data_IF_799860826836
#
_entry.id   IF_799860826836
#
_cell.length_a   1.000
_cell.length_b   1.000
_cell.length_c   1.000
_cell.angle_alpha   90.00
_cell.angle_beta   90.00
_cell.angle_gamma   90.00
#
_symmetry.space_group_name_H-M   'P 1'
#
loop_
_entity.id
_entity.type
_entity.pdbx_description
1 polymer ?
#
# COMPACT_ATOMS: atom_id res chain seq x y z
N UNK A 1 -2.99 -6.27 -15.71
CA UNK A 1 -3.67 -5.20 -16.49
C UNK A 1 -4.85 -5.58 -17.12
N UNK A 2 -4.77 -6.77 -17.84
CA UNK A 2 -5.87 -7.08 -18.68
C UNK A 2 -7.08 -7.49 -17.86
N UNK A 3 -7.20 -8.09 -16.67
CA UNK A 3 -8.40 -8.18 -15.07
C UNK A 3 -8.81 -6.97 -15.49
N UNK A 4 -7.77 -5.99 -15.05
CA UNK A 4 -8.48 -4.25 -14.80
C UNK A 4 -9.32 -3.95 -15.99
N UNK A 5 -9.21 -3.91 -17.12
CA UNK A 5 -9.49 -3.62 -18.10
C UNK A 5 -10.67 -4.36 -18.26
N UNK A 6 -10.85 -5.41 -18.10
CA UNK A 6 -11.93 -5.97 -18.70
C UNK A 6 -13.33 -5.71 -18.05
N UNK A 7 -12.94 -5.89 -15.96
CA UNK A 7 -13.66 -6.07 -14.71
C UNK A 7 -14.05 -4.27 -14.31
N UNK A 8 -13.23 -3.06 -14.60
CA UNK A 8 -13.49 -1.93 -14.31
C UNK A 8 -13.62 -0.70 -15.52
N UNK A 9 -13.97 0.58 -15.14
CA UNK A 9 -13.38 1.62 -15.87
C UNK A 9 -11.89 2.42 -15.44
N UNK A 10 -11.66 1.26 -15.11
CA UNK A 10 -10.10 2.40 -14.38
C UNK A 10 -8.72 1.89 -15.68
N UNK A 11 -8.38 3.13 -15.96
CA UNK A 11 -7.63 3.54 -17.01
C UNK A 11 -6.41 2.89 -16.83
N UNK A 12 -6.27 1.98 -17.06
CA UNK A 12 -4.55 1.08 -17.03
C UNK A 12 -3.67 0.74 -18.98
N UNK A 13 -2.58 1.01 -18.90
CA UNK A 13 -1.99 0.30 -20.36
C UNK A 13 -2.17 -0.54 -20.63
N UNK A 14 -2.89 -0.31 -22.47
CA UNK A 14 -2.88 -1.85 -22.91
C UNK A 14 -1.76 -2.67 -23.12
N UNK A 15 -1.79 -3.88 -23.17
CA UNK A 15 -0.51 -4.57 -23.28
C UNK A 15 -0.42 -4.74 -25.01
N UNK A 16 0.24 -4.43 -25.47
CA UNK A 16 0.25 -4.98 -27.06
C UNK A 16 1.21 -6.32 -27.25
N UNK A 17 2.27 -6.38 -26.71
CA UNK A 17 2.87 -7.51 -26.72
C UNK A 17 3.60 -7.83 -25.50
N UNK A 18 4.23 -9.20 -25.03
CA UNK A 18 5.16 -9.74 -24.45
C UNK A 18 5.88 -10.51 -24.50
N UNK A 19 7.27 -10.72 -23.89
CA UNK A 19 7.70 -11.91 -23.89
C UNK A 19 8.88 -12.11 -22.69
N UNK A 20 8.74 -13.69 -22.38
CA UNK A 20 9.33 -13.19 -20.61
C UNK A 20 10.67 -14.30 -20.86
N UNK A 21 10.16 -15.00 -21.92
CA UNK A 21 11.60 -15.88 -22.33
C UNK A 21 13.09 -15.30 -22.44
N UNK A 22 14.14 -15.11 -21.44
CA UNK A 22 15.15 -14.10 -22.39
C UNK A 22 15.64 -14.62 -23.18
N UNK A 23 15.96 -15.59 -23.82
CA UNK A 23 16.52 -16.31 -25.06
C UNK A 23 15.40 -15.92 -26.28
N UNK A 24 14.94 -14.73 -26.22
CA UNK A 24 14.39 -13.96 -27.13
C UNK A 24 15.24 -13.33 -28.40
N UNK A 25 14.42 -12.78 -29.92
CA UNK A 25 15.69 -11.85 -30.90
C UNK A 25 15.91 -10.75 -29.86
N UNK A 26 15.30 -10.39 -29.04
CA UNK A 26 15.55 -8.98 -27.90
C UNK A 26 16.56 -9.14 -27.11
N UNK A 27 17.24 -10.09 -26.87
CA UNK A 27 18.16 -11.26 -25.42
C UNK A 27 17.42 -10.31 -24.40
N UNK A 28 16.28 -9.90 -24.05
CA UNK A 28 15.46 -9.33 -22.90
C UNK A 28 14.07 -9.73 -22.98
N UNK A 29 13.53 -9.95 -21.64
CA UNK A 29 12.54 -9.57 -21.58
C UNK A 29 11.62 -8.16 -21.49
N UNK A 30 10.48 -8.45 -22.27
CA UNK A 30 10.02 -6.77 -22.35
C UNK A 30 8.60 -7.09 -22.56
N UNK A 31 8.42 -5.68 -22.42
CA UNK A 31 6.49 -5.66 -22.71
C UNK A 31 6.58 -4.56 -23.57
N UNK A 32 5.51 -4.69 -24.42
CA UNK A 32 4.78 -2.89 -25.77
C UNK A 32 3.76 -3.06 -25.27
N UNK A 33 4.03 -1.65 -24.25
CA UNK A 33 2.56 -1.55 -24.11
C UNK A 33 1.95 0.15 -24.30
N UNK A 34 0.86 0.43 -24.11
CA UNK A 34 0.33 1.69 -24.46
C UNK A 34 0.62 2.87 -23.37
N UNK A 35 1.05 4.40 -24.56
CA UNK A 35 1.46 5.28 -23.53
C UNK A 35 0.01 5.75 -23.22
N UNK A 36 -0.38 6.07 -22.40
CA UNK A 36 -1.18 6.57 -21.97
C UNK A 36 -1.25 8.15 -21.78
N UNK A 37 -2.42 8.88 -22.07
CA UNK A 37 -2.42 10.52 -22.44
C UNK A 37 -2.56 11.12 -20.87
N UNK A 38 -1.40 11.96 -21.33
CA UNK A 38 -1.08 13.19 -19.44
C UNK A 38 0.10 13.02 -19.51
N UNK A 39 0.30 14.08 -18.69
CA UNK A 39 1.95 13.61 -17.50
C UNK A 39 1.52 12.96 -16.43
N UNK A 40 2.90 12.22 -16.16
CA UNK A 40 3.06 12.18 -14.49
C UNK A 40 2.39 12.90 -13.44
N UNK A 41 1.76 12.70 -12.67
CA UNK A 41 1.43 13.56 -11.49
C UNK A 41 2.44 14.25 -10.82
N UNK A 42 3.63 13.62 -10.29
CA UNK A 42 4.83 14.13 -10.26
C UNK A 42 5.70 15.29 -10.84
N UNK A 43 5.81 15.20 -11.93
CA UNK A 43 6.59 16.09 -13.55
C UNK A 43 5.21 16.89 -13.70
N UNK A 44 4.00 17.13 -13.78
CA UNK A 44 3.38 17.97 -13.54
C UNK A 44 3.23 19.45 -13.50
N UNK A 45 3.93 20.80 -14.42
CA UNK A 45 3.54 21.64 -14.43
C UNK A 45 5.16 22.02 -13.56
N UNK A 46 6.29 21.42 -14.37
CA UNK A 46 7.70 21.95 -13.86
C UNK A 46 8.24 20.73 -12.90
N UNK A 47 7.31 19.95 -12.32
CA UNK A 47 7.79 18.70 -11.54
C UNK A 47 8.75 19.05 -10.19
N UNK A 48 9.71 17.85 -10.56
CA UNK A 48 10.65 18.31 -9.11
C UNK A 48 11.44 19.22 -9.10
N UNK A 49 11.41 19.98 -10.53
CA UNK A 49 12.30 21.30 -10.28
C UNK A 49 12.03 22.89 -9.92
N UNK A 50 10.63 22.43 -9.77
CA UNK A 50 9.69 23.88 -9.40
C UNK A 50 8.69 23.49 -8.02
N UNK A 51 8.34 22.25 -7.68
CA UNK A 51 7.60 22.33 -6.56
C UNK A 51 8.09 20.61 -6.29
N UNK A 52 9.53 20.19 -6.04
CA UNK A 52 9.91 18.61 -5.20
C UNK A 52 8.85 17.39 -5.63
N UNK A 53 8.35 17.52 -6.55
CA UNK A 53 7.41 16.52 -6.77
C UNK A 53 6.04 16.85 -6.19
N UNK A 54 5.75 17.32 -5.19
CA UNK A 54 4.40 17.49 -4.59
C UNK A 54 3.55 17.92 -5.49
N UNK A 55 2.79 17.56 -5.46
CA UNK A 55 0.95 18.24 -5.69
C UNK A 55 0.87 19.60 -5.24
N UNK A 56 0.87 20.73 -6.20
CA UNK A 56 0.71 21.95 -6.09
C UNK A 56 -0.68 21.81 -5.10
N UNK A 57 -0.70 23.23 -4.08
CA UNK A 57 -1.65 23.32 -3.34
C UNK A 57 -2.87 23.15 -3.88
N UNK A 58 -2.94 24.25 -5.29
CA UNK A 58 -4.10 24.81 -6.06
C UNK A 58 -4.71 23.26 -6.62
N UNK A 59 -4.05 22.32 -6.72
CA UNK A 59 -4.63 21.30 -7.61
C UNK A 59 -5.13 19.75 -6.69
N UNK A 60 -4.81 20.55 -5.38
CA UNK A 60 -4.48 19.05 -4.32
C UNK A 60 -6.26 18.21 -4.12
N UNK A 61 -6.98 19.28 -3.91
CA UNK A 61 -8.52 18.55 -3.97
C UNK A 61 -8.87 17.76 -5.50
N UNK A 62 -9.09 18.41 -6.45
CA UNK A 62 -9.20 17.80 -7.49
C UNK A 62 -8.82 16.74 -8.08
N UNK A 63 -7.18 16.75 -7.52
CA UNK A 63 -6.49 15.30 -8.10
C UNK A 63 -6.50 14.32 -6.98
N UNK A 64 -6.73 14.37 -5.47
CA UNK A 64 -7.28 14.01 -4.49
C UNK A 64 -8.34 13.12 -4.76
N UNK A 65 -9.70 13.93 -5.08
CA UNK A 65 -10.63 13.29 -5.65
C UNK A 65 -10.96 12.39 -6.55
N UNK A 66 -10.12 12.97 -7.86
CA UNK A 66 -10.16 11.84 -9.22
C UNK A 66 -9.39 10.57 -8.76
N UNK A 67 -8.53 11.06 -7.92
CA UNK A 67 -7.19 9.84 -6.99
C UNK A 67 -7.94 8.65 -6.09
N UNK A 68 -9.27 9.41 -5.51
CA UNK A 68 -10.37 8.38 -4.75
C UNK A 68 -11.19 7.77 -5.66
N UNK A 69 -11.46 8.03 -6.29
CA UNK A 69 -12.17 7.57 -7.97
C UNK A 69 -11.48 6.43 -8.23
N UNK A 70 -10.46 6.45 -8.16
CA UNK A 70 -9.94 5.42 -9.23
C UNK A 70 -9.29 4.43 -7.85
N UNK A 71 -9.04 4.59 -6.67
CA UNK A 71 -8.83 3.72 -6.04
C UNK A 71 -10.63 2.83 -4.94
N UNK A 72 -11.08 3.39 -6.11
CA UNK A 72 -12.65 2.80 -5.11
C UNK A 72 -12.12 1.93 -6.55
N UNK A 73 -12.61 2.10 -7.94
CA UNK A 73 -12.58 1.19 -8.62
C UNK A 73 -11.52 0.29 -8.85
N UNK A 74 -10.56 0.21 -7.76
CA UNK A 74 -9.23 -0.48 -7.86
C UNK A 74 -9.56 -1.69 -6.88
N UNK A 75 -10.06 -1.06 -5.66
CA UNK A 75 -10.44 -2.14 -4.20
C UNK A 75 -12.05 -2.71 -4.72
N UNK A 76 -12.52 -2.48 -5.35
CA UNK A 76 -13.95 -3.23 -5.99
C UNK A 76 -13.68 -3.86 -7.01
N UNK A 77 -12.20 -4.30 -7.40
CA UNK A 77 -11.99 -5.73 -8.22
C UNK A 77 -11.45 -6.33 -6.93
N UNK A 78 -12.22 -7.36 -7.19
CA UNK A 78 -11.91 -8.13 -5.80
C UNK A 78 -12.34 -9.99 -6.39
N UNK A 79 -11.21 -10.84 -5.61
CA UNK A 79 -10.87 -11.90 -6.12
C UNK A 79 -11.20 -13.38 -4.56
N UNK A 80 -11.96 -14.32 -5.04
CA UNK A 80 -11.78 -14.85 -3.29
C UNK A 80 -10.36 -15.29 -2.40
N UNK A 81 -9.70 -15.09 -3.18
CA UNK A 81 -8.48 -15.18 -2.35
C UNK A 81 -7.46 -14.36 -2.48
N UNK A 82 -6.70 -14.57 -1.63
CA UNK A 82 -5.07 -13.67 -1.62
C UNK A 82 -4.05 -14.33 -2.69
N UNK A 83 -3.60 -13.07 -3.35
CA UNK A 83 -2.72 -13.82 -4.17
C UNK A 83 -2.39 -12.87 -5.74
N UNK A 84 -1.57 -13.08 -6.57
CA UNK A 84 -1.08 -12.67 -7.56
C UNK A 84 -2.17 -12.54 -8.48
N UNK A 85 -2.75 -12.34 -9.50
CA UNK A 85 -3.51 -12.05 -10.77
C UNK A 85 -3.33 -13.27 -11.76
N UNK A 86 -3.57 -14.55 -11.98
CA UNK A 86 -3.00 -15.08 -12.97
C UNK A 86 -4.64 -15.51 -14.00
N UNK A 87 -3.74 -15.18 -14.94
CA UNK A 87 -4.94 -16.29 -16.36
C UNK A 87 -4.70 -17.62 -16.32
N UNK A 88 -5.86 -17.76 -16.23
CA UNK A 88 -6.17 -19.59 -16.66
C UNK A 88 -6.40 -19.42 -17.85
N UNK A 89 -6.14 -21.27 -18.76
CA UNK A 89 -6.41 -21.94 -19.44
C UNK A 89 -7.42 -21.37 -20.54
N UNK A 90 -8.71 -21.43 -19.63
CA UNK A 90 -10.02 -21.09 -19.94
C UNK A 90 -10.11 -20.08 -20.19
N UNK A 91 -9.40 -19.34 -19.99
CA UNK A 91 -9.28 -17.50 -20.48
C UNK A 91 -9.84 -16.54 -18.68
N UNK A 92 -9.78 -17.32 -17.67
CA UNK A 92 -10.77 -16.76 -16.70
C UNK A 92 -9.54 -16.33 -15.62
N UNK A 93 -9.62 -15.15 -14.85
CA UNK A 93 -8.68 -14.57 -13.89
C UNK A 93 -9.30 -15.22 -12.54
N UNK A 94 -7.89 -15.91 -11.76
CA UNK A 94 -8.10 -16.32 -10.25
C UNK A 94 -6.87 -15.99 -9.54
N UNK A 95 -6.53 -15.86 -8.54
CA UNK A 95 -5.85 -15.55 -7.15
C UNK A 95 -4.57 -16.92 -7.76
N UNK A 96 -3.22 -16.63 -7.76
CA UNK A 96 -2.29 -17.51 -8.16
C UNK A 96 -1.39 -17.27 -7.08
N UNK A 97 0.03 -18.15 -6.78
CA UNK A 97 0.96 -17.35 -5.47
C UNK A 97 1.44 -16.24 -5.57
N UNK A 98 2.34 -15.47 -4.76
CA UNK A 98 2.39 -14.44 -4.53
C UNK A 98 4.08 -14.67 -4.46
N UNK A 99 5.09 -14.39 -5.56
CA UNK A 99 6.64 -14.44 -5.07
C UNK A 99 7.04 -13.94 -3.99
N UNK A 100 7.66 -15.17 -3.29
CA UNK A 100 8.59 -15.01 -2.14
C UNK A 100 7.00 -15.39 -0.61
N UNK A 101 6.39 -15.23 -1.15
CA UNK A 101 5.23 -15.40 -0.04
C UNK A 101 4.31 -16.77 -0.09
N UNK A 102 4.33 -17.06 -1.26
CA UNK A 102 3.37 -18.07 -1.89
C UNK A 102 1.76 -17.79 -1.96
N UNK A 103 1.16 -19.33 -1.54
CA UNK A 103 -0.64 -18.83 -1.85
C UNK A 103 -0.57 -19.68 -2.58
N UNK A 104 -2.33 -19.54 -3.60
CA UNK A 104 -2.98 -18.13 -3.04
C UNK A 104 -3.64 -18.48 -1.91
N UNK A 105 -3.94 -17.34 -1.01
CA UNK A 105 -4.48 -17.82 0.51
C UNK A 105 -6.19 -17.21 0.27
N UNK A 106 -6.72 -18.63 1.17
CA UNK A 106 -8.15 -18.45 1.22
C UNK A 106 -8.74 -17.07 2.34
N UNK A 107 -8.07 -16.92 3.67
CA UNK A 107 -8.14 -16.06 4.75
C UNK A 107 -6.99 -15.12 4.68
N UNK A 108 -6.77 -14.16 5.50
CA UNK A 108 -6.35 -13.18 5.56
C UNK A 108 -4.72 -13.40 6.78
N UNK A 109 -5.36 -14.43 7.79
CA UNK A 109 -4.56 -15.15 8.79
C UNK A 109 -3.72 -15.80 7.87
N UNK A 110 -4.00 -16.86 7.08
CA UNK A 110 -3.33 -17.65 5.93
C UNK A 110 -2.48 -17.01 5.69
N UNK A 111 -2.63 -16.04 4.91
CA UNK A 111 -1.59 -14.63 4.26
C UNK A 111 -0.76 -14.41 5.64
N UNK A 112 -0.69 -13.54 6.76
CA UNK A 112 0.03 -13.32 7.50
C UNK A 112 0.72 -14.95 7.85
N UNK A 113 0.09 -15.33 8.56
CA UNK A 113 0.99 -16.70 8.57
C UNK A 113 2.07 -17.33 7.88
N UNK A 114 2.16 -16.90 6.51
CA UNK A 114 2.56 -17.79 5.46
C UNK A 114 3.86 -16.38 5.16
N UNK A 115 3.18 -15.05 5.33
CA UNK A 115 4.43 -13.80 5.20
C UNK A 115 5.34 -13.96 6.96
N UNK A 116 5.14 -14.14 7.62
CA UNK A 116 5.62 -14.27 8.81
C UNK A 116 6.96 -15.25 8.87
N UNK A 117 6.22 -16.32 8.17
CA UNK A 117 7.44 -17.77 8.09
C UNK A 117 8.38 -17.83 7.10
N UNK A 118 8.04 -16.25 6.22
CA UNK A 118 9.20 -15.82 4.94
C UNK A 118 10.08 -14.70 5.04
N UNK A 119 9.18 -13.62 5.79
CA UNK A 119 9.92 -12.26 5.49
C UNK A 119 10.78 -12.45 6.78
N UNK A 120 12.07 -11.79 5.92
CA UNK A 120 13.22 -11.30 6.39
C UNK A 120 13.42 -10.04 6.60
N UNK A 121 13.82 -9.46 7.71
CA UNK A 121 14.18 -7.89 7.52
C UNK A 121 15.65 -7.76 6.40
N UNK A 122 15.56 -6.62 6.14
CA UNK A 122 16.44 -5.92 4.79
C UNK A 122 17.43 -5.79 5.20
N UNK A 123 18.05 -5.18 6.59
CA UNK A 123 18.85 -4.75 7.07
C UNK A 123 19.64 -6.18 8.00
N UNK A 124 21.23 -6.15 8.34
CA UNK A 124 21.17 -6.67 9.01
C UNK A 124 22.09 -6.39 10.31
N UNK A 125 21.97 -7.36 11.10
CA UNK A 125 22.36 -7.15 12.51
C UNK A 125 23.76 -5.58 12.87
N UNK A 126 24.54 -5.74 12.23
CA UNK A 126 25.95 -4.80 11.93
C UNK A 126 25.52 -3.90 11.73
N UNK A 127 24.60 -3.74 10.80
CA UNK A 127 23.97 -2.69 10.21
C UNK A 127 22.81 -1.57 10.90
N UNK A 128 22.29 -2.41 11.76
CA UNK A 128 21.52 -2.02 12.51
C UNK A 128 22.01 -1.66 14.10
N UNK A 129 23.18 -2.04 14.36
CA UNK A 129 24.09 -1.27 15.35
C UNK A 129 24.55 -0.28 15.18
N UNK A 130 25.21 -0.54 13.77
CA UNK A 130 25.90 0.94 13.42
C UNK A 130 25.02 2.19 13.21
N UNK A 131 23.75 1.82 12.62
CA UNK A 131 22.22 3.05 12.87
C UNK A 131 22.08 3.38 13.97
N UNK A 132 22.22 2.81 15.29
CA UNK A 132 21.51 2.86 16.35
C UNK A 132 22.70 3.63 17.04
N UNK A 133 23.89 3.59 17.23
CA UNK A 133 24.94 3.87 17.86
C UNK A 133 24.08 5.52 18.73
N UNK A 134 23.55 6.42 17.99
CA UNK A 134 22.67 7.66 18.56
C UNK A 134 21.15 7.58 18.54
N UNK A 135 21.12 6.11 18.41
CA UNK A 135 19.12 6.33 18.60
C UNK A 135 18.62 6.33 19.83
N UNK A 136 17.24 6.02 19.65
CA UNK A 136 16.20 6.56 21.02
C UNK A 136 16.46 5.46 22.34
N UNK A 137 16.78 4.36 21.65
CA UNK A 137 16.85 2.77 22.12
C UNK A 137 18.06 2.24 21.83
N UNK A 138 18.50 0.98 22.41
CA UNK A 138 19.83 0.49 22.34
C UNK A 138 19.50 -0.63 20.81
N UNK A 139 21.03 -0.75 20.00
CA UNK A 139 20.76 -1.86 19.13
C UNK A 139 20.22 -3.05 19.21
N UNK A 140 20.80 -3.67 20.78
CA UNK A 140 19.99 -5.09 21.01
C UNK A 140 18.37 -5.06 21.28
N UNK A 141 17.80 -3.73 21.60
CA UNK A 141 16.27 -4.20 21.86
C UNK A 141 15.82 -3.78 20.01
N UNK A 142 16.44 -2.85 19.24
CA UNK A 142 15.87 -2.80 17.73
C UNK A 142 16.18 -4.18 17.10
N UNK A 143 17.10 -4.62 17.67
CA UNK A 143 17.27 -6.02 17.14
C UNK A 143 16.32 -7.10 17.20
N UNK A 144 15.78 -7.07 18.60
CA UNK A 144 14.83 -8.13 19.03
C UNK A 144 13.24 -7.62 18.42
N UNK A 145 13.18 -6.04 18.40
CA UNK A 145 11.97 -5.29 18.07
C UNK A 145 11.68 -6.19 16.47
N UNK A 146 13.08 -6.01 15.41
CA UNK A 146 12.95 -6.83 14.45
C UNK A 146 12.54 -8.42 14.57
N UNK A 147 13.43 -8.54 14.91
CA UNK A 147 13.50 -10.50 14.55
C UNK A 147 12.05 -11.13 15.57
N UNK A 148 11.78 -10.35 16.86
CA UNK A 148 10.24 -11.00 17.42
C UNK A 148 8.84 -10.35 15.66
N UNK A 149 9.13 -9.16 15.71
CA UNK A 149 8.34 -8.90 14.52
C UNK A 149 6.71 -9.85 13.76
N UNK A 150 7.55 -10.54 12.99
CA UNK A 150 6.87 -11.52 12.17
C UNK A 150 6.05 -12.48 13.10
N UNK A 151 6.98 -12.98 14.13
CA UNK A 151 6.47 -14.22 15.44
C UNK A 151 5.14 -13.50 15.95
N UNK A 152 5.01 -12.23 16.35
CA UNK A 152 3.74 -11.60 17.27
C UNK A 152 2.85 -11.32 15.89
N UNK A 153 2.65 -11.03 15.01
CA UNK A 153 2.32 -10.88 13.96
C UNK A 153 1.34 -12.57 13.52
N UNK A 154 2.41 -13.11 13.80
CA UNK A 154 1.99 -14.40 13.28
C UNK A 154 0.93 -15.08 14.58
N UNK A 155 1.21 -14.93 15.92
CA UNK A 155 0.51 -14.84 16.89
C UNK A 155 -0.68 -14.84 17.02
N UNK A 156 -1.38 -13.62 16.15
CA UNK A 156 -2.39 -13.16 16.43
C UNK A 156 -3.21 -12.74 14.75
N UNK A 157 -2.82 -13.67 14.40
CA UNK A 157 -3.39 -13.39 12.83
C UNK A 157 -4.51 -13.84 12.67
N UNK A 158 -4.83 -14.72 13.46
CA UNK A 158 -6.62 -15.07 13.64
C UNK A 158 -7.48 -14.36 14.22
N UNK A 159 -6.92 -13.40 15.31
CA UNK A 159 -7.64 -12.69 16.32
C UNK A 159 -7.36 -11.16 15.39
N UNK A 160 -6.62 -10.71 14.81
CA UNK A 160 -6.56 -9.21 13.90
C UNK A 160 -7.98 -8.99 13.60
N UNK A 161 -8.17 -7.30 13.76
CA UNK A 161 -9.66 -7.18 14.13
C UNK A 161 -10.41 -6.70 12.67
N UNK A 162 -9.85 -7.22 10.97
CA UNK A 162 -10.24 -6.92 10.09
C UNK A 162 -10.65 -8.45 9.22
N UNK A 163 -11.57 -8.28 7.98
CA UNK A 163 -12.02 -8.98 7.53
C UNK A 163 -10.86 -10.44 7.76
N UNK A 164 -11.47 -11.41 8.14
CA UNK A 164 -10.34 -12.78 7.85
C UNK A 164 -11.08 -13.31 6.40
N UNK A 165 -11.92 -13.07 6.22
CA UNK A 165 -12.17 -13.68 4.36
C UNK A 165 -12.86 -12.93 3.34
N UNK A 166 -12.90 -13.30 2.67
CA UNK A 166 -13.01 -12.66 1.33
C UNK A 166 -14.77 -12.21 1.34
N UNK A 167 -14.38 -11.55 -0.08
CA UNK A 167 -13.37 -11.23 -1.07
C UNK A 167 -12.58 -10.20 -1.13
N UNK A 168 -11.34 -10.11 -1.39
CA UNK A 168 -9.75 -9.83 -0.98
C UNK A 168 -10.17 -8.59 -2.27
N UNK A 169 -9.70 -7.40 -1.92
CA UNK A 169 -9.59 -6.17 -3.18
C UNK A 169 -7.57 -6.47 -3.57
N UNK A 170 -8.07 -6.34 -5.07
CA UNK A 170 -6.66 -5.85 -5.86
C UNK A 170 -6.28 -4.41 -5.19
N UNK A 171 -5.39 -4.53 -5.06
CA UNK A 171 -4.11 -3.37 -4.79
C UNK A 171 -3.10 -3.17 -5.40
N UNK A 172 -2.73 -2.18 -5.56
CA UNK A 172 -1.55 -1.34 -6.41
C UNK A 172 -0.45 -1.23 -5.18
N UNK A 173 0.55 -1.61 -5.68
CA UNK A 173 2.01 -1.77 -4.22
C UNK A 173 2.54 -0.60 -4.43
N UNK A 174 2.77 0.19 -5.49
CA UNK A 174 3.58 1.65 -5.62
C UNK A 174 2.21 2.89 -5.87
N UNK A 175 1.09 2.94 -4.74
CA UNK A 175 0.05 3.47 -4.82
C UNK A 175 0.62 5.28 -4.98
N UNK A 176 1.57 6.15 -5.60
CA UNK A 176 2.19 7.14 -5.55
C UNK A 176 1.94 7.90 -6.63
N UNK A 177 2.28 9.26 -6.89
CA UNK A 177 1.78 10.25 -7.53
C UNK A 177 2.57 10.13 -8.94
N UNK A 178 4.47 9.52 -8.84
CA UNK A 178 5.10 8.89 -9.87
C UNK A 178 4.22 7.78 -10.59
N UNK A 179 3.59 7.50 -10.38
CA UNK A 179 2.58 6.39 -10.81
C UNK A 179 1.05 6.65 -11.77
N UNK A 180 0.67 7.97 -11.44
CA UNK A 180 -0.61 8.43 -11.67
C UNK A 180 -0.40 9.48 -12.32
N UNK A 181 -1.19 9.33 -14.25
CA UNK A 181 -0.88 10.05 -14.72
C UNK A 181 -2.18 11.24 -14.66
N UNK A 182 -2.10 12.53 -15.46
CA UNK A 182 -2.73 13.48 -15.10
C UNK A 182 -2.99 14.41 -16.44
N UNK A 183 -4.00 14.90 -16.54
CA UNK A 183 -4.39 16.00 -17.60
C UNK A 183 -3.25 17.20 -16.47
N UNK A 184 -2.71 17.89 -17.37
CA UNK A 184 -2.00 19.03 -16.66
C UNK A 184 -3.09 20.16 -16.15
N UNK A 185 -3.81 20.91 -17.41
CA UNK A 185 -4.92 21.69 -17.15
C UNK A 185 -5.74 21.71 -15.93
N UNK A 186 -6.31 20.18 -15.62
CA UNK A 186 -7.16 19.98 -14.92
C UNK A 186 -6.97 19.15 -13.70
N UNK A 187 -5.55 18.80 -13.62
CA UNK A 187 -5.24 17.64 -12.26
C UNK A 187 -6.57 16.20 -12.44
N UNK A 188 -7.17 15.93 -13.10
CA UNK A 188 -8.07 14.84 -12.82
C UNK A 188 -7.13 13.84 -13.53
N UNK A 189 -7.27 12.49 -13.01
CA UNK A 189 -6.46 11.58 -13.08
C UNK A 189 -6.74 10.68 -14.36
N UNK A 190 -5.40 10.72 -15.54
CA UNK A 190 -5.62 10.04 -16.83
C UNK A 190 -5.90 8.72 -16.91
N UNK A 191 -4.68 7.61 -16.22
CA UNK A 191 -5.05 6.47 -15.93
C UNK A 191 -3.73 6.51 -14.72
N UNK A 192 -3.55 4.60 -14.20
CA UNK A 192 -2.44 4.43 -13.37
C UNK A 192 -1.79 3.79 -14.00
N UNK A 193 -0.17 3.71 -13.97
CA UNK A 193 0.32 2.47 -14.47
C UNK A 193 1.48 1.96 -13.81
N UNK A 194 2.58 0.78 -14.17
CA UNK A 194 3.08 0.20 -13.23
C UNK A 194 2.36 -0.61 -12.48
N UNK A 195 1.51 -1.48 -12.55
CA UNK A 195 1.10 -2.46 -12.07
C UNK A 195 1.42 -3.61 -11.86
N UNK A 196 3.49 -3.57 -12.07
CA UNK A 196 4.03 -4.56 -11.01
C UNK A 196 3.71 -4.60 -9.65
N UNK A 197 3.59 -6.18 -8.90
CA UNK A 197 3.71 -6.52 -7.89
C UNK A 197 1.79 -6.52 -7.24
N UNK A 198 1.15 -6.22 -8.15
CA UNK A 198 -0.37 -5.96 -8.10
C UNK A 198 -0.99 -6.72 -7.91
N UNK A 199 -1.58 -7.25 -6.43
CA UNK A 199 -2.22 -8.78 -6.23
C UNK A 199 -3.78 -8.11 -5.67
N UNK A 200 -4.07 -9.24 -4.81
CA UNK A 200 -5.34 -9.60 -3.98
C UNK A 200 -4.95 -9.43 -2.92
N UNK A 201 -5.15 -8.40 -0.90
CA UNK A 201 -4.46 -8.48 -0.36
C UNK A 201 -5.62 -8.56 0.67
N UNK A 202 -5.34 -8.91 2.27
CA UNK A 202 -6.31 -8.68 3.16
C UNK A 202 -6.65 -7.02 3.10
N UNK A 203 -7.82 -6.88 3.62
CA UNK A 203 -8.19 -5.48 3.83
C UNK A 203 -7.50 -4.29 5.00
N UNK A 204 -7.14 -5.17 5.83
CA UNK A 204 -6.15 -4.92 6.87
C UNK A 204 -4.75 -4.15 6.49
N UNK A 205 -4.57 -4.63 5.13
CA UNK A 205 -3.30 -3.59 4.22
C UNK A 205 -3.50 -2.70 3.07
N UNK A 206 -4.87 -2.37 3.09
CA UNK A 206 -5.46 -1.61 2.15
C UNK A 206 -4.70 0.05 2.96
N UNK A 207 -3.90 0.49 2.67
CA UNK A 207 -3.67 1.75 2.86
C UNK A 207 -3.94 3.11 2.14
N UNK A 208 -3.79 3.94 2.42
CA UNK A 208 -4.00 5.78 1.62
C UNK A 208 -2.82 5.42 0.74
N UNK A 209 -3.30 6.37 -0.23
CA UNK A 209 -2.17 6.78 -1.08
C UNK A 209 -0.85 7.53 -0.80
N UNK A 210 0.23 6.89 -1.23
CA UNK A 210 1.63 6.94 -0.41
C UNK A 210 1.87 8.44 0.30
N UNK A 211 1.42 9.38 -0.77
CA UNK A 211 1.64 10.73 -0.86
C UNK A 211 0.69 11.39 0.36
N UNK A 212 -0.40 10.78 1.03
CA UNK A 212 -1.20 10.93 2.13
C UNK A 212 -0.39 10.22 3.32
N UNK A 213 0.33 9.28 2.99
CA UNK A 213 0.57 8.41 4.28
C UNK A 213 1.42 8.95 5.56
N UNK A 214 1.19 9.05 6.34
CA UNK A 214 1.32 9.08 7.52
C UNK A 214 2.48 8.12 8.08
N UNK A 215 3.08 8.12 9.49
CA UNK A 215 3.53 7.42 10.79
C UNK A 215 2.64 6.97 11.43
N UNK A 216 2.17 5.98 11.88
CA UNK A 216 1.28 5.77 12.95
C UNK A 216 2.27 6.08 14.16
N UNK A 217 1.24 6.26 14.86
CA UNK A 217 1.74 6.98 16.10
C UNK A 217 2.13 5.43 17.00
N UNK A 218 1.98 4.65 16.84
CA UNK A 218 2.99 3.52 18.05
C UNK A 218 3.87 3.02 16.74
N UNK A 219 4.07 3.58 16.02
CA UNK A 219 5.63 3.20 15.15
C UNK A 219 6.38 4.90 15.48
N UNK A 220 6.23 5.66 15.86
CA UNK A 220 7.00 6.54 15.97
C UNK A 220 7.25 6.81 17.52
N UNK A 221 7.82 7.93 17.78
CA UNK A 221 8.75 8.63 19.17
C UNK A 221 7.21 8.85 19.81
N UNK A 222 6.84 9.23 21.06
CA UNK A 222 5.99 9.61 22.12
C UNK A 222 6.06 11.14 21.47
N UNK A 223 7.68 12.10 21.90
CA UNK A 223 7.46 13.00 21.94
C UNK A 223 6.83 13.84 20.59
N UNK A 224 6.91 13.39 19.41
CA UNK A 224 6.03 14.05 18.06
C UNK A 224 4.35 14.30 18.66
N UNK A 225 4.08 13.51 19.77
CA UNK A 225 2.62 13.75 19.89
C UNK A 225 1.97 15.16 21.22
N UNK A 226 1.57 14.80 21.45
CA UNK A 226 0.36 16.04 22.58
C UNK A 226 -0.13 14.83 23.79
N UNK A 227 -0.72 15.54 24.75
CA UNK A 227 -1.03 14.58 25.67
C UNK A 227 -2.87 13.40 24.97
N UNK A 228 -3.45 14.57 24.24
CA UNK A 228 -4.53 13.79 23.45
C UNK A 228 -3.98 13.37 22.19
N UNK A 229 -2.45 12.74 22.05
CA UNK A 229 -2.16 11.63 21.06
C UNK A 229 -2.25 12.79 19.30
N UNK A 230 -2.60 14.09 19.15
CA UNK A 230 -2.19 14.60 18.21
C UNK A 230 -0.56 14.75 17.73
N UNK A 231 -0.61 15.05 16.52
CA UNK A 231 1.11 15.20 16.16
C UNK A 231 1.02 17.02 16.52
N UNK A 232 2.53 17.09 17.25
CA UNK A 232 3.16 18.68 17.49
C UNK A 232 3.20 19.05 16.01
N UNK A 233 3.75 18.38 14.94
CA UNK A 233 4.74 18.83 13.79
C UNK A 233 3.23 19.45 12.74
N UNK A 234 3.30 20.81 12.09
CA UNK A 234 2.05 21.40 11.64
C UNK A 234 1.95 20.60 10.32
N UNK A 235 2.93 20.15 9.23
CA UNK A 235 3.06 19.67 8.51
C UNK A 235 2.37 17.51 8.56
N UNK A 236 2.53 17.42 9.11
CA UNK A 236 1.47 15.95 10.12
C UNK A 236 0.26 16.61 10.76
N UNK A 237 -0.17 17.04 11.24
CA UNK A 237 -1.36 17.48 11.22
C UNK A 237 -1.72 17.92 9.87
N UNK A 238 -1.26 18.36 8.99
CA UNK A 238 -2.31 18.68 7.73
C UNK A 238 -2.57 17.52 6.90
N UNK A 239 -1.20 16.93 6.63
CA UNK A 239 -1.36 15.34 6.08
C UNK A 239 -2.60 14.06 7.19
N UNK A 240 -3.26 14.69 8.29
CA UNK A 240 -4.06 14.28 9.04
C UNK A 240 -5.33 14.76 8.25
N UNK A 241 -5.68 16.25 8.34
CA UNK A 241 -6.59 16.72 7.83
C UNK A 241 -7.14 16.40 6.70
N UNK A 242 -5.95 16.23 5.42
CA UNK A 242 -6.28 15.59 4.21
C UNK A 242 -6.33 13.97 3.96
N UNK A 243 -6.16 13.44 5.05
CA UNK A 243 -6.59 11.87 5.22
C UNK A 243 -7.86 12.23 5.57
N UNK A 244 -8.85 12.92 6.50
CA UNK A 244 -10.06 13.21 6.59
C UNK A 244 -10.81 13.26 5.41
N UNK A 245 -10.46 14.48 4.47
CA UNK A 245 -11.21 14.91 3.39
C UNK A 245 -11.24 14.05 2.26
N UNK A 246 -9.93 12.57 2.30
CA UNK A 246 -9.83 12.49 1.38
C UNK A 246 -10.64 10.68 1.88
N UNK A 247 -10.90 10.26 3.04
CA UNK A 247 -12.12 9.43 3.25
C UNK A 247 -13.71 10.11 2.88
N UNK A 248 -14.13 11.33 2.56
CA UNK A 248 -15.14 11.84 2.45
C UNK A 248 -15.28 11.46 0.92
N UNK A 249 -14.09 12.02 0.12
CA UNK A 249 -14.01 11.66 -1.10
C UNK A 249 -14.25 10.35 -1.57
N UNK A 250 -13.30 9.40 -1.06
CA UNK A 250 -13.99 7.75 -1.30
C UNK A 250 -15.44 7.70 -0.78
N UNK A 251 -15.94 7.97 0.51
CA UNK A 251 -16.97 7.69 0.74
C UNK A 251 -18.22 8.56 -0.68
N UNK A 252 -17.93 9.74 -1.22
CA UNK A 252 -18.90 10.04 -2.63
C UNK A 252 -18.51 9.08 -3.36
N UNK A 253 -17.78 8.91 -3.37
CA UNK A 253 -16.96 7.53 -5.23
C UNK A 253 -17.57 6.20 -5.11
N UNK A 254 -17.96 5.72 -3.60
CA UNK A 254 -18.44 4.16 -2.98
C UNK A 254 -19.67 4.21 -3.65
N UNK A 255 -19.80 3.30 -4.01
CA UNK A 255 -21.22 2.87 -4.23
C UNK A 255 -22.20 1.99 -4.14
N UNK A 256 -21.51 0.53 -4.07
CA UNK A 256 -22.25 -1.13 -3.66
C UNK A 256 -22.03 -0.67 -2.11
N UNK A 257 -20.50 -0.61 -1.64
CA UNK A 257 -20.67 -0.30 -0.07
C UNK A 257 -19.62 0.38 -0.32
N UNK A 258 -19.29 0.40 1.38
CA UNK A 258 -18.11 1.39 2.01
C UNK A 258 -17.47 0.72 2.44
N UNK A 259 -16.57 -0.39 1.91
CA UNK A 259 -15.14 -1.12 2.66
C UNK A 259 -14.03 -0.53 2.54
N UNK A 260 -13.86 0.17 1.41
CA UNK A 260 -12.49 1.35 0.87
C UNK A 260 -12.31 2.19 1.83
N UNK A 261 -13.62 2.89 2.17
CA UNK A 261 -14.16 4.69 3.42
C UNK A 261 -13.58 3.85 4.67
N UNK A 262 -13.97 2.73 5.27
CA UNK A 262 -13.89 2.22 6.35
C UNK A 262 -13.17 1.21 6.68
N UNK A 263 -12.07 0.93 5.63
CA UNK A 263 -10.67 0.53 5.91
C UNK A 263 -9.58 1.48 5.83
N UNK A 264 -9.44 2.41 5.47
CA UNK A 264 -9.01 3.68 5.55
C UNK A 264 -9.03 4.90 6.77
N UNK A 265 -10.35 4.43 7.13
CA UNK A 265 -10.42 5.25 8.44
C UNK A 265 -9.87 4.41 10.15
N UNK A 266 -9.74 3.53 9.84
CA UNK A 266 -8.99 2.22 10.56
C UNK A 266 -7.76 2.75 11.04
N UNK A 267 -7.23 3.21 11.94
CA UNK A 267 -6.08 3.52 12.97
C UNK A 267 -5.41 1.99 13.14
N UNK A 268 -5.70 1.18 13.00
CA UNK A 268 -5.09 -0.73 13.09
C UNK A 268 -5.30 -1.22 11.87
N UNK A 269 -5.88 -0.38 10.69
CA UNK A 269 -5.46 -0.81 9.73
C UNK A 269 -4.21 -0.23 9.07
N UNK A 270 -4.26 0.95 9.27
CA UNK A 270 -3.13 1.68 8.30
C UNK A 270 -2.17 1.43 9.97
N UNK A 271 -1.90 1.23 10.54
CA UNK A 271 -0.69 0.47 11.24
C UNK A 271 -0.49 -0.49 10.98
N UNK A 272 -1.40 -1.28 10.76
CA UNK A 272 -0.84 -3.06 10.18
C UNK A 272 0.02 -2.57 8.62
N UNK A 273 -0.76 -2.14 7.77
CA UNK A 273 -0.58 -1.63 6.48
C UNK A 273 1.21 -0.78 6.11
N UNK A 274 1.12 0.19 6.87
CA UNK A 274 2.53 0.68 7.24
C UNK A 274 3.79 -0.24 7.98
N UNK A 275 3.17 -0.90 8.74
CA UNK A 275 4.62 -1.40 9.52
C UNK A 275 4.51 -3.20 8.71
N UNK A 276 3.65 -3.44 7.78
CA UNK A 276 4.17 -4.69 6.45
C UNK A 276 4.64 -3.99 5.64
N UNK A 277 4.82 -2.72 4.97
CA UNK A 277 5.30 -2.00 4.07
C UNK A 277 6.99 -1.31 4.90
N UNK A 278 6.78 -0.95 5.87
CA UNK A 278 8.33 -0.66 6.44
C UNK A 278 9.36 -1.61 6.79
N UNK A 279 8.42 -2.93 7.60
CA UNK A 279 9.52 -4.04 7.30
C UNK A 279 9.68 -4.54 6.44
N UNK A 280 8.87 -4.86 5.22
CA UNK A 280 9.52 -5.12 3.83
C UNK A 280 10.63 -4.01 3.26
N UNK A 281 10.88 -3.13 3.91
CA UNK A 281 11.64 -2.44 2.99
C UNK A 281 13.36 -2.02 3.82
N UNK A 282 13.02 -2.74 4.98
CA UNK A 282 14.04 -2.61 6.29
C UNK A 282 14.40 -1.42 6.81
N UNK A 283 12.72 -0.44 7.09
CA UNK A 283 12.88 0.65 8.06
C UNK A 283 12.78 0.10 9.38
N UNK A 284 13.42 0.58 10.22
CA UNK A 284 13.29 0.52 11.54
C UNK A 284 12.50 1.55 12.28
N UNK A 285 11.69 0.66 12.78
CA UNK A 285 10.75 1.33 14.08
C UNK A 285 10.44 0.68 14.96
N UNK A 286 9.21 0.62 15.56
CA UNK A 286 8.88 0.43 17.05
C UNK A 286 7.64 -0.52 16.42
N UNK A 287 8.36 -1.73 16.08
CA UNK A 287 7.25 -2.92 15.50
C UNK A 287 6.16 -3.59 16.72
N UNK A 288 7.01 -3.42 18.12
CA UNK A 288 6.45 -4.13 19.20
C UNK A 288 5.28 -3.58 19.39
N UNK A 289 5.26 -2.29 19.37
CA UNK A 289 3.63 -1.32 19.75
C UNK A 289 3.21 -1.03 18.87
N UNK A 290 3.21 -1.57 18.09
CA UNK A 290 2.46 -1.82 16.79
C UNK A 290 2.07 -3.06 16.85
N UNK A 291 2.42 -4.40 17.22
CA UNK A 291 2.06 -5.99 17.15
C UNK A 291 0.65 -5.57 18.94
N UNK A 292 1.80 -4.75 19.66
CA UNK A 292 0.90 -4.95 21.16
C UNK A 292 0.04 -3.77 20.63
N UNK A 293 -0.73 -2.57 20.29
CA UNK A 293 -1.50 -1.82 19.79
C UNK A 293 -2.44 -3.12 19.06
N UNK A 294 -2.15 -3.84 17.63
CA UNK A 294 -2.95 -4.64 17.19
C UNK A 294 -3.56 -6.00 18.25
N UNK A 295 -2.88 -6.56 19.18
CA UNK A 295 -3.28 -7.25 20.17
C UNK A 295 -4.54 -6.87 21.30
N UNK A 296 -4.60 -5.13 21.28
CA UNK A 296 -5.13 -4.56 22.24
C UNK A 296 -6.67 -4.20 21.53
N UNK A 297 -6.17 -4.36 20.34
CA UNK A 297 -7.52 -4.19 19.23
C UNK A 297 -8.45 -5.20 19.28
N UNK A 298 -7.60 -6.59 19.40
CA UNK A 298 -8.87 -7.85 19.34
C UNK A 298 -9.25 -8.58 20.66
N UNK A 299 -9.06 -7.48 21.62
CA UNK A 299 -9.88 -8.18 23.01
C UNK A 299 -10.80 -6.87 23.35
N UNK A 300 -11.60 -6.50 22.57
CA UNK A 300 -12.84 -5.37 22.51
C UNK A 300 -14.32 -6.16 21.82
#
# INVERSE_FOLDING_TARGET
>A
MQFIQENSSLRVPRVFVYETDMNNAAGAAFMLIEMLPGIVAMDALGGHKVHGGVIPVEYRETFYQSVAKCHVQMTSLRLPKIGAIIRSEDGRYKSGPIPGIGGPFDTAAAFFEAWADKVKFKLDKETITQMMQRGPISAEEMIKITDEFPSQIKSIAKLLPFRNEGPFPLCHDDFLHSNIMVDEASFNVTGIIDWEGACTVPWGLVAYPEFIQVMPRSFDLPQHYDQDGHPLKESVKEKWRERCDYVEMVKTAEGEDNLLSTSLSNNLNQALAYSYGAFTVGKLGFFDRVATELKKGTCV
#
